data_IF_330450114876
#
_entry.id   IF_330450114876
#
_cell.length_a   1.000
_cell.length_b   1.000
_cell.length_c   1.000
_cell.angle_alpha   90.00
_cell.angle_beta   90.00
_cell.angle_gamma   90.00
#
_symmetry.space_group_name_H-M   'P 1'
#
loop_
_entity.id
_entity.type
_entity.pdbx_description
1 polymer ?
#
# COMPACT_ATOMS: atom_id res chain seq x y z
N UNK A 1 -5.37 -5.85 33.06
CA UNK A 1 -5.57 -5.24 31.95
C UNK A 1 -5.77 -5.73 30.42
N UNK A 2 -6.70 -5.70 29.78
CA UNK A 2 -7.62 -6.37 28.63
C UNK A 2 -6.18 -6.07 27.32
N UNK A 3 -6.03 -7.35 27.43
CA UNK A 3 -5.24 -7.66 26.16
C UNK A 3 -6.02 -7.50 24.68
N UNK A 4 -5.70 -6.11 24.17
CA UNK A 4 -5.84 -6.29 22.75
C UNK A 4 -5.55 -6.97 21.44
N UNK A 5 -6.41 -8.06 21.30
CA UNK A 5 -6.13 -8.85 20.44
C UNK A 5 -5.84 -8.07 19.19
N UNK A 6 -4.86 -7.89 18.96
CA UNK A 6 -4.55 -7.26 17.48
C UNK A 6 -4.48 -8.70 16.21
N UNK A 7 -5.75 -8.15 15.74
CA UNK A 7 -6.35 -9.50 14.70
C UNK A 7 -5.33 -9.33 13.42
N UNK A 8 -5.00 -10.27 12.79
CA UNK A 8 -4.29 -9.96 11.14
C UNK A 8 -4.85 -11.24 10.90
N UNK A 9 -5.59 -10.87 9.39
CA UNK A 9 -5.85 -12.26 8.76
C UNK A 9 -4.86 -12.30 7.19
N UNK A 10 -4.59 -13.17 6.88
CA UNK A 10 -4.49 -13.59 5.43
C UNK A 10 -5.61 -14.07 4.71
N UNK A 11 -6.93 -13.10 4.05
CA UNK A 11 -7.52 -14.14 3.72
C UNK A 11 -8.08 -13.53 2.54
N UNK A 12 -6.40 -14.85 1.73
CA UNK A 12 -6.92 -14.70 0.35
C UNK A 12 -7.70 -16.16 -0.11
N UNK A 13 -8.37 -15.26 -0.66
CA UNK A 13 -9.65 -16.39 -1.50
C UNK A 13 -10.74 -15.71 -2.25
N UNK A 14 -11.20 -15.19 -3.36
CA UNK A 14 -10.43 -15.68 -4.77
C UNK A 14 -10.79 -14.63 -5.76
N UNK A 15 -10.12 -14.53 -7.12
CA UNK A 15 -9.63 -15.86 -7.74
C UNK A 15 -8.50 -16.03 -7.95
N UNK A 16 -7.50 -17.08 -8.57
CA UNK A 16 -6.56 -17.56 -8.26
C UNK A 16 -5.73 -18.83 -7.97
N UNK A 17 -6.20 -19.36 -7.28
CA UNK A 17 -5.66 -20.46 -6.46
C UNK A 17 -6.40 -21.61 -6.60
N UNK A 18 -5.42 -22.93 -6.69
CA UNK A 18 -6.50 -23.67 -6.61
C UNK A 18 -6.85 -24.60 -5.45
N UNK A 19 -7.91 -25.39 -5.04
CA UNK A 19 -8.65 -25.91 -3.97
C UNK A 19 -7.91 -26.47 -3.11
N UNK A 20 -6.53 -27.01 -3.93
CA UNK A 20 -5.92 -27.73 -2.67
C UNK A 20 -4.88 -26.57 -1.81
N UNK A 21 -4.75 -25.54 -2.73
CA UNK A 21 -3.90 -24.08 -1.93
C UNK A 21 -4.43 -23.43 -0.50
N UNK A 22 -5.75 -23.32 -1.13
CA UNK A 22 -6.61 -22.52 -0.08
C UNK A 22 -6.50 -23.80 0.96
N UNK A 23 -6.55 -24.68 0.91
CA UNK A 23 -6.61 -26.21 1.67
C UNK A 23 -5.43 -26.30 2.72
N UNK A 24 -4.32 -26.03 2.32
CA UNK A 24 -2.75 -25.88 2.81
C UNK A 24 -2.99 -24.76 3.93
N UNK A 25 -3.20 -23.20 2.86
CA UNK A 25 -3.11 -21.98 3.74
C UNK A 25 -4.32 -22.44 5.44
N UNK A 26 -5.50 -22.94 5.03
CA UNK A 26 -6.52 -23.03 5.99
C UNK A 26 -6.04 -23.64 7.07
N UNK A 27 -5.33 -24.44 6.25
CA UNK A 27 -4.61 -25.71 7.36
C UNK A 27 -3.13 -25.54 8.05
N UNK A 28 -2.46 -24.10 7.65
CA UNK A 28 -1.05 -23.72 8.39
C UNK A 28 -2.08 -22.89 9.61
N UNK A 29 -2.81 -22.02 9.33
CA UNK A 29 -3.42 -21.26 10.00
C UNK A 29 -3.95 -21.84 11.42
N UNK A 30 -5.00 -22.42 10.93
CA UNK A 30 -5.62 -23.20 11.64
C UNK A 30 -4.49 -24.49 12.45
N UNK A 31 -3.60 -24.69 11.85
CA UNK A 31 -2.63 -25.61 12.72
C UNK A 31 -1.89 -25.10 13.37
N UNK A 32 -1.82 -24.02 13.38
CA UNK A 32 -0.52 -22.95 14.14
C UNK A 32 -1.76 -22.54 15.43
N UNK A 33 -3.05 -22.22 14.97
CA UNK A 33 -4.20 -21.76 16.26
C UNK A 33 -4.23 -22.62 17.70
N UNK A 34 -4.16 -23.84 16.59
CA UNK A 34 -4.57 -25.22 17.37
C UNK A 34 -3.24 -26.07 18.36
N UNK A 35 -1.66 -25.26 17.64
CA UNK A 35 -0.79 -25.64 18.43
C UNK A 35 -0.84 -24.56 19.68
N UNK A 36 -1.14 -23.51 19.51
CA UNK A 36 -0.98 -22.08 20.56
C UNK A 36 -2.40 -22.28 21.34
N UNK A 37 -3.24 -22.83 20.92
CA UNK A 37 -4.69 -23.63 22.03
C UNK A 37 -4.25 -24.72 22.97
N UNK A 38 -3.23 -25.73 21.87
CA UNK A 38 -2.75 -26.95 22.79
C UNK A 38 -1.61 -25.89 23.58
N UNK A 39 -0.64 -25.73 23.60
CA UNK A 39 0.12 -24.80 24.42
C UNK A 39 -0.48 -24.27 25.63
N UNK A 40 -1.31 -23.31 25.40
CA UNK A 40 -2.02 -22.71 26.37
C UNK A 40 -2.85 -23.63 27.51
N UNK A 41 -3.50 -24.62 27.05
CA UNK A 41 -3.77 -25.54 27.64
C UNK A 41 -3.10 -26.59 28.89
N UNK A 42 -1.75 -27.11 27.76
CA UNK A 42 -0.67 -27.72 28.53
C UNK A 42 0.25 -26.61 29.32
N UNK A 43 -0.16 -25.02 29.32
CA UNK A 43 0.76 -23.95 30.47
C UNK A 43 -0.50 -23.74 31.54
N UNK A 44 -1.81 -24.05 31.04
CA UNK A 44 -2.71 -23.80 32.01
C UNK A 44 -2.54 -25.46 32.60
N UNK A 45 -2.66 -26.35 32.52
CA UNK A 45 -2.40 -27.43 33.31
C UNK A 45 -1.27 -27.76 33.89
N UNK A 46 -0.18 -27.24 33.37
CA UNK A 46 1.31 -27.00 34.34
C UNK A 46 0.61 -26.30 35.35
N UNK A 47 0.26 -25.21 35.68
CA UNK A 47 0.18 -24.02 36.47
C UNK A 47 -0.88 -24.44 37.59
N UNK A 48 -1.86 -25.39 37.08
CA UNK A 48 -2.49 -26.00 37.81
C UNK A 48 -2.44 -27.03 38.74
N UNK A 49 -1.13 -28.21 38.07
CA UNK A 49 -0.29 -28.80 38.62
C UNK A 49 0.63 -28.54 39.72
N UNK A 50 1.32 -27.36 39.14
CA UNK A 50 2.39 -26.77 40.26
C UNK A 50 1.36 -26.11 41.66
N UNK A 51 -0.30 -25.33 41.24
CA UNK A 51 -0.24 -25.27 42.60
C UNK A 51 -1.00 -25.89 43.92
N UNK A 52 -0.24 -27.31 43.10
CA UNK A 52 -1.18 -28.56 43.95
C UNK A 52 0.20 -29.42 44.92
N UNK A 53 1.33 -29.43 44.20
CA UNK A 53 2.38 -30.18 44.94
C UNK A 53 3.68 -29.35 45.13
N UNK A 54 3.84 -28.86 46.22
CA UNK A 54 4.66 -28.77 47.14
C UNK A 54 5.37 -29.87 47.80
N UNK A 55 6.65 -30.06 47.39
CA UNK A 55 7.59 -31.35 48.21
C UNK A 55 8.26 -32.47 46.78
N UNK A 56 9.26 -32.02 46.53
CA UNK A 56 10.19 -33.06 46.53
C UNK A 56 10.14 -34.40 44.70
N UNK A 57 10.95 -33.72 43.91
CA UNK A 57 12.61 -34.28 43.60
C UNK A 57 13.07 -34.11 42.32
N UNK A 58 14.34 -34.05 42.52
CA UNK A 58 15.72 -34.02 41.45
C UNK A 58 15.32 -34.75 40.06
N UNK A 59 15.51 -34.15 38.97
CA UNK A 59 16.22 -34.77 37.92
C UNK A 59 15.82 -33.95 36.20
N UNK A 60 16.17 -33.84 35.27
CA UNK A 60 16.49 -33.51 34.39
C UNK A 60 15.81 -33.88 32.72
N UNK A 61 15.13 -33.78 32.43
CA UNK A 61 14.58 -34.64 30.98
C UNK A 61 15.63 -34.16 30.12
N UNK A 62 16.31 -34.87 29.87
CA UNK A 62 16.87 -35.07 27.88
C UNK A 62 15.79 -34.35 26.85
N UNK A 63 16.80 -33.41 26.37
CA UNK A 63 16.18 -33.18 24.70
C UNK A 63 16.13 -34.03 23.88
N UNK A 64 15.33 -34.83 23.49
CA UNK A 64 15.00 -35.59 22.47
C UNK A 64 14.99 -34.88 21.11
N UNK A 65 15.99 -34.64 20.40
CA UNK A 65 15.65 -33.99 19.03
C UNK A 65 14.62 -35.11 18.30
N UNK A 66 13.15 -34.60 18.13
CA UNK A 66 12.46 -35.20 16.81
C UNK A 66 12.58 -34.79 15.65
N UNK A 67 13.59 -35.74 14.64
CA UNK A 67 13.47 -35.56 13.77
C UNK A 67 12.20 -36.12 12.68
N UNK A 68 11.43 -35.28 12.28
CA UNK A 68 10.41 -35.34 11.04
C UNK A 68 11.07 -35.87 9.82
N UNK A 69 11.70 -36.92 9.88
CA UNK A 69 11.35 -37.72 8.55
C UNK A 69 9.97 -37.42 7.45
N UNK A 70 10.17 -36.29 6.84
CA UNK A 70 9.13 -36.40 5.54
C UNK A 70 9.39 -37.51 4.84
N UNK A 71 8.62 -38.38 4.58
CA UNK A 71 8.56 -39.55 3.56
C UNK A 71 7.93 -38.91 2.29
N UNK A 72 9.39 -39.80 1.42
CA UNK A 72 9.64 -39.20 -0.18
C UNK A 72 8.15 -39.40 -1.07
N UNK A 73 7.65 -38.15 -1.39
CA UNK A 73 7.41 -38.56 -2.70
C UNK A 73 8.41 -38.02 -3.41
N UNK A 74 8.75 -38.76 -4.94
CA UNK A 74 9.56 -38.57 -5.94
C UNK A 74 9.26 -37.64 -6.52
N UNK A 75 8.72 -36.23 -6.78
CA UNK A 75 9.06 -34.90 -7.55
C UNK A 75 10.33 -35.26 -8.24
N UNK A 76 9.80 -34.65 -9.94
CA UNK A 76 11.07 -34.80 -10.56
C UNK A 76 11.60 -33.46 -10.71
N UNK A 77 12.90 -33.58 -11.05
CA UNK A 77 13.75 -32.03 -10.87
C UNK A 77 13.18 -31.39 -11.85
N UNK A 78 12.75 -30.64 -11.23
CA UNK A 78 11.75 -29.14 -11.75
C UNK A 78 13.21 -27.72 -11.43
N UNK A 79 13.80 -27.23 -12.08
CA UNK A 79 14.53 -25.92 -12.13
C UNK A 79 15.11 -25.17 -11.20
N UNK A 80 15.78 -24.62 -10.84
CA UNK A 80 16.73 -23.63 -9.73
C UNK A 80 15.38 -22.61 -9.49
N UNK A 81 14.80 -22.68 -8.26
CA UNK A 81 14.23 -21.64 -7.09
C UNK A 81 14.28 -20.58 -7.92
N UNK A 82 13.14 -19.78 -7.74
CA UNK A 82 13.14 -18.48 -8.21
C UNK A 82 14.17 -17.31 -6.97
N UNK A 83 14.37 -18.29 -5.73
CA UNK A 83 15.24 -17.20 -4.74
C UNK A 83 16.54 -17.47 -4.92
N UNK A 84 16.88 -18.99 -5.75
CA UNK A 84 18.34 -19.02 -5.96
C UNK A 84 19.23 -17.97 -7.01
N UNK A 85 17.90 -17.40 -8.02
CA UNK A 85 18.56 -16.60 -9.01
C UNK A 85 17.83 -14.78 -8.84
N UNK A 86 18.06 -14.52 -7.82
CA UNK A 86 17.44 -13.02 -7.20
C UNK A 86 18.66 -12.97 -6.20
N UNK A 87 19.58 -11.95 -6.75
CA UNK A 87 20.52 -11.29 -5.74
C UNK A 87 19.42 -9.73 -5.19
N UNK A 88 19.53 -9.71 -4.56
CA UNK A 88 18.84 -7.92 -3.78
C UNK A 88 19.00 -6.94 -4.99
N UNK A 89 20.17 -6.60 -5.17
CA UNK A 89 20.38 -5.95 -5.89
C UNK A 89 19.79 -5.82 -7.45
N UNK A 90 19.76 -6.91 -7.55
CA UNK A 90 19.10 -7.67 -9.49
C UNK A 90 17.45 -6.99 -9.17
N UNK A 91 17.23 -7.74 -7.85
CA UNK A 91 15.45 -7.37 -7.24
C UNK A 91 15.09 -5.88 -7.16
N UNK A 92 15.65 -5.16 -6.81
CA UNK A 92 15.24 -3.77 -7.26
C UNK A 92 15.51 -3.07 -8.52
N UNK A 93 16.50 -3.24 -9.28
CA UNK A 93 16.72 -2.96 -10.27
C UNK A 93 15.95 -2.90 -11.45
N UNK A 94 15.18 -4.50 -11.01
CA UNK A 94 13.67 -4.66 -11.80
C UNK A 94 12.42 -4.27 -11.22
N UNK A 95 12.05 -3.69 -9.96
CA UNK A 95 11.51 -3.14 -9.17
C UNK A 95 11.09 -1.61 -9.46
N UNK A 96 11.91 -1.19 -9.60
CA UNK A 96 11.89 0.27 -9.76
C UNK A 96 12.49 0.91 -11.40
N UNK A 97 12.25 1.83 -12.26
CA UNK A 97 12.36 2.01 -13.58
C UNK A 97 14.14 2.79 -13.62
N UNK A 98 14.85 2.87 -11.93
CA UNK A 98 15.80 3.07 -12.20
C UNK A 98 16.81 2.47 -11.78
N UNK A 99 16.28 1.40 -11.36
CA UNK A 99 16.68 0.67 -9.82
C UNK A 99 18.46 0.25 -10.05
N UNK A 100 18.73 0.43 -11.22
CA UNK A 100 20.54 0.06 -11.01
C UNK A 100 21.29 1.69 -10.70
N UNK A 101 20.72 2.54 -10.50
CA UNK A 101 21.20 3.55 -9.85
C UNK A 101 21.10 3.86 -7.90
N UNK A 102 20.19 2.74 -8.15
CA UNK A 102 19.57 2.35 -6.29
C UNK A 102 20.22 1.85 -5.27
N UNK A 103 20.66 2.44 -4.16
CA UNK A 103 20.18 3.56 -3.87
C UNK A 103 20.87 4.68 -4.72
N UNK A 104 20.18 6.22 -4.85
CA UNK A 104 20.72 7.20 -5.14
C UNK A 104 21.04 8.20 -4.14
N UNK A 105 20.16 8.01 -2.94
CA UNK A 105 20.29 8.82 -2.01
C UNK A 105 20.59 8.09 -0.73
N UNK A 106 20.80 9.30 0.40
CA UNK A 106 21.10 8.78 1.64
C UNK A 106 19.90 8.05 2.11
N UNK A 107 18.44 8.61 1.99
CA UNK A 107 17.33 8.44 2.28
C UNK A 107 16.52 7.38 1.58
N UNK A 108 16.99 6.73 0.81
CA UNK A 108 17.00 5.41 -0.22
C UNK A 108 17.48 4.90 0.28
N UNK A 109 19.12 5.05 1.19
CA UNK A 109 19.91 3.64 1.63
C UNK A 109 19.25 3.64 2.97
N UNK A 110 19.18 4.48 3.73
CA UNK A 110 18.41 4.34 5.20
C UNK A 110 16.72 3.66 4.55
N UNK A 111 16.52 3.72 3.79
CA UNK A 111 15.30 2.74 3.79
C UNK A 111 15.64 1.34 3.51
N UNK A 112 16.73 1.03 2.58
CA UNK A 112 17.41 -0.01 2.35
C UNK A 112 17.70 -1.05 3.84
N UNK A 113 18.76 0.01 4.75
CA UNK A 113 18.94 -0.25 5.71
C UNK A 113 17.64 -0.99 7.05
N UNK A 114 16.63 0.00 6.67
CA UNK A 114 15.35 -0.68 7.81
C UNK A 114 14.66 -1.81 7.01
N UNK A 115 14.92 -1.64 5.84
CA UNK A 115 13.84 -3.42 4.85
C UNK A 115 15.12 -4.56 5.23
N UNK A 116 16.58 -4.23 5.44
CA UNK A 116 17.22 -5.84 5.62
C UNK A 116 17.23 -5.61 7.32
N UNK A 117 16.92 -4.53 8.36
CA UNK A 117 16.52 -4.90 9.76
C UNK A 117 15.79 -5.68 10.51
N UNK A 118 15.13 -6.04 9.39
CA UNK A 118 13.70 -6.49 9.96
C UNK A 118 13.23 -7.92 8.87
N UNK A 119 12.90 -8.75 9.57
CA UNK A 119 12.80 -9.66 8.27
C UNK A 119 11.15 -10.00 7.71
N UNK A 120 10.30 -9.21 8.73
CA UNK A 120 8.81 -9.64 8.13
C UNK A 120 8.85 -8.40 7.35
N UNK A 121 9.63 -7.31 6.82
CA UNK A 121 9.40 -6.27 6.02
C UNK A 121 10.52 -6.56 5.01
N UNK A 122 11.52 -7.43 4.91
CA UNK A 122 12.07 -7.83 3.71
C UNK A 122 11.46 -8.87 3.36
N UNK A 123 10.52 -9.68 4.25
CA UNK A 123 9.77 -10.96 3.27
C UNK A 123 8.39 -10.68 2.58
N UNK A 124 7.98 -9.72 3.38
CA UNK A 124 6.65 -8.79 2.35
C UNK A 124 7.28 -8.15 1.12
N UNK A 125 8.06 -7.46 1.09
CA UNK A 125 8.87 -6.38 0.06
C UNK A 125 9.38 -7.83 -1.08
N UNK A 126 9.70 -9.36 -0.40
CA UNK A 126 10.02 -9.76 -1.75
C UNK A 126 8.48 -10.37 -1.82
N UNK A 127 7.37 -11.03 -0.95
CA UNK A 127 6.41 -11.20 -1.69
C UNK A 127 5.70 -10.23 -2.76
N UNK A 128 5.81 -9.56 -2.60
CA UNK A 128 5.06 -7.81 -3.42
C UNK A 128 5.97 -8.33 -4.98
N UNK A 129 7.24 -8.29 -4.56
CA UNK A 129 7.82 -8.53 -5.75
C UNK A 129 7.92 -9.60 -6.85
N UNK A 130 7.61 -10.90 -6.09
CA UNK A 130 7.31 -11.68 -6.47
C UNK A 130 6.09 -12.38 -7.42
N UNK A 131 5.16 -11.12 -6.63
CA UNK A 131 3.70 -11.36 -7.16
C UNK A 131 4.26 -10.49 -8.57
N UNK A 132 4.54 -9.32 -8.29
CA UNK A 132 4.82 -8.08 -9.55
C UNK A 132 5.97 -8.61 -10.73
N UNK A 133 6.79 -9.99 -10.06
CA UNK A 133 7.78 -10.46 -11.30
C UNK A 133 7.11 -10.99 -12.12
N UNK A 134 6.56 -12.16 -11.54
CA UNK A 134 5.65 -13.07 -12.71
C UNK A 134 4.18 -13.33 -12.58
N UNK A 135 3.52 -13.73 -13.22
CA UNK A 135 2.02 -14.76 -12.64
C UNK A 135 2.32 -16.16 -12.36
N UNK A 136 3.43 -16.64 -13.38
CA UNK A 136 4.35 -17.72 -13.34
C UNK A 136 3.58 -18.33 -12.03
N UNK A 137 3.08 -19.64 -11.72
CA UNK A 137 2.59 -20.03 -10.72
C UNK A 137 4.14 -20.42 -9.62
N UNK A 138 5.10 -20.69 -10.27
CA UNK A 138 6.27 -20.41 -9.42
C UNK A 138 6.96 -19.80 -8.36
N UNK A 139 6.65 -18.49 -9.26
CA UNK A 139 6.73 -17.22 -8.76
C UNK A 139 5.65 -16.56 -7.56
N UNK A 140 4.41 -17.18 -8.21
CA UNK A 140 2.90 -17.03 -7.20
C UNK A 140 3.43 -17.79 -5.93
N UNK A 141 3.72 -19.07 -6.40
CA UNK A 141 4.08 -19.93 -4.66
C UNK A 141 5.47 -19.51 -3.68
N UNK A 142 6.12 -18.49 -4.55
CA UNK A 142 7.30 -18.09 -3.80
C UNK A 142 6.69 -17.10 -2.71
N UNK A 143 5.59 -16.25 -3.81
CA UNK A 143 5.34 -14.79 -3.24
C UNK A 143 4.57 -15.09 -2.17
N UNK A 144 3.47 -16.40 -2.06
CA UNK A 144 2.51 -16.86 -1.17
C UNK A 144 3.83 -17.28 0.15
N UNK A 145 4.56 -17.58 -0.40
CA UNK A 145 5.39 -18.33 1.43
C UNK A 145 6.55 -16.98 1.60
N UNK A 146 6.53 -15.95 1.21
CA UNK A 146 7.13 -14.96 1.31
C UNK A 146 6.36 -14.24 2.16
N UNK A 147 5.61 -14.06 1.94
CA UNK A 147 3.95 -13.12 2.84
C UNK A 147 3.52 -14.36 3.78
N UNK A 148 3.49 -15.38 3.83
CA UNK A 148 2.91 -16.37 5.18
C UNK A 148 4.33 -16.32 6.30
N UNK A 149 6.24 -16.06 5.38
CA UNK A 149 6.68 -15.78 6.74
C UNK A 149 6.76 -14.40 7.14
N UNK A 150 6.06 -13.82 6.43
CA UNK A 150 6.41 -11.97 6.88
C UNK A 150 5.07 -11.86 8.37
N UNK A 151 3.92 -12.80 7.91
CA UNK A 151 3.02 -12.50 8.84
C UNK A 151 3.31 -13.41 9.93
N UNK A 152 3.64 -14.71 9.88
CA UNK A 152 4.15 -15.33 10.91
C UNK A 152 5.54 -14.59 12.09
N UNK A 153 6.14 -14.02 11.26
CA UNK A 153 7.12 -13.22 12.64
C UNK A 153 6.68 -11.52 12.89
N UNK A 154 5.59 -11.13 12.56
CA UNK A 154 4.61 -10.07 12.64
C UNK A 154 3.58 -10.61 14.15
N UNK A 155 3.45 -11.84 13.50
CA UNK A 155 2.27 -12.55 14.79
C UNK A 155 3.81 -12.52 15.74
N UNK A 156 4.92 -13.49 15.63
CA UNK A 156 5.36 -13.59 16.58
C UNK A 156 6.23 -12.40 17.63
N UNK A 157 6.19 -11.32 16.85
CA UNK A 157 6.73 -10.07 17.43
C UNK A 157 5.66 -9.65 18.34
N UNK A 158 4.49 -9.27 17.70
CA UNK A 158 3.17 -8.73 18.43
C UNK A 158 2.61 -9.88 19.72
N UNK A 159 2.93 -10.96 19.99
CA UNK A 159 3.36 -12.33 20.81
C UNK A 159 4.39 -11.73 21.78
N UNK A 160 5.89 -11.69 21.75
CA UNK A 160 6.73 -10.76 22.35
C UNK A 160 6.75 -9.53 22.60
N UNK A 161 5.52 -8.71 22.30
CA UNK A 161 5.44 -7.22 22.41
C UNK A 161 6.57 -6.25 21.97
N UNK A 162 7.35 -6.75 20.65
CA UNK A 162 8.31 -6.13 20.25
C UNK A 162 7.25 -5.62 18.39
N UNK A 163 6.61 -5.48 18.74
CA UNK A 163 5.45 -5.09 17.63
C UNK A 163 5.39 -3.34 17.04
N UNK A 164 5.96 -3.35 17.80
CA UNK A 164 5.72 -1.06 18.30
C UNK A 164 6.72 -0.73 17.23
N UNK A 165 7.32 -1.18 16.45
CA UNK A 165 8.75 -0.50 15.59
C UNK A 165 8.13 -0.25 14.54
N UNK A 166 9.36 1.24 13.43
CA UNK A 166 8.68 1.61 12.61
C UNK A 166 8.85 0.84 11.50
N UNK A 167 9.65 -0.44 11.56
CA UNK A 167 9.62 -1.83 10.79
C UNK A 167 8.79 -2.57 10.15
N UNK A 168 8.20 -2.71 11.65
CA UNK A 168 6.81 -3.77 11.82
C UNK A 168 5.32 -2.79 11.16
N UNK A 169 5.64 -1.63 11.31
CA UNK A 169 4.49 -0.69 10.84
C UNK A 169 4.88 -0.40 9.05
N UNK A 170 6.29 -0.55 8.60
CA UNK A 170 6.31 -0.50 7.13
C UNK A 170 6.19 -1.91 6.75
N UNK A 171 6.17 -3.09 7.45
CA UNK A 171 5.71 -4.79 7.13
C UNK A 171 4.69 -4.35 7.07
N UNK A 172 3.47 -4.45 8.36
CA UNK A 172 2.29 -4.23 7.78
C UNK A 172 1.90 -3.52 6.85
N UNK A 173 2.06 -2.08 6.36
CA UNK A 173 1.62 -1.58 5.59
C UNK A 173 2.38 -1.78 4.16
N UNK A 174 3.15 -2.24 3.95
CA UNK A 174 3.66 -3.34 2.59
C UNK A 174 2.90 -4.18 2.06
N UNK A 175 2.11 -4.94 3.74
CA UNK A 175 1.43 -6.41 3.31
C UNK A 175 -0.13 -5.91 2.85
N UNK A 176 -0.37 -4.50 3.30
CA UNK A 176 -1.85 -3.78 2.72
C UNK A 176 -1.51 -3.31 1.29
N UNK A 177 -0.53 -3.13 0.65
CA UNK A 177 0.05 -2.61 -0.31
C UNK A 177 0.16 -3.72 -1.52
N UNK A 178 0.57 -4.65 -0.83
CA UNK A 178 0.41 -6.07 -1.65
C UNK A 178 -0.59 -6.37 -1.17
N UNK A 179 -1.79 -6.69 -1.00
CA UNK A 179 -3.03 -6.96 -1.31
C UNK A 179 -3.45 -6.26 -2.26
N UNK A 180 -3.89 -4.82 -2.10
CA UNK A 180 -4.46 -3.66 -3.00
C UNK A 180 -3.71 -3.94 -4.42
N UNK A 181 -2.57 -4.89 -4.85
CA UNK A 181 -1.63 -5.01 -6.10
C UNK A 181 -2.31 -6.76 -6.32
N UNK A 182 -3.04 -7.42 -5.61
CA UNK A 182 -3.57 -8.50 -5.57
C UNK A 182 -5.27 -8.20 -5.81
N UNK A 183 -5.86 -7.24 -6.09
CA UNK A 183 -7.24 -6.76 -5.76
C UNK A 183 -8.35 -7.23 -4.60
N UNK A 184 -7.06 -7.63 -3.62
CA UNK A 184 -7.83 -8.75 -2.43
C UNK A 184 -8.67 -7.34 -1.23
N UNK A 185 -9.63 -6.54 -1.60
CA UNK A 185 -10.21 -5.78 -1.00
C UNK A 185 -10.34 -6.16 0.63
N UNK A 186 -10.94 -7.41 0.88
CA UNK A 186 -11.12 -7.59 2.21
C UNK A 186 -9.59 -7.70 3.13
N UNK A 187 -8.28 -8.23 2.38
CA UNK A 187 -7.23 -8.95 2.92
C UNK A 187 -6.79 -7.39 3.23
N UNK A 188 -6.91 -6.07 2.28
CA UNK A 188 -6.36 -4.53 2.79
C UNK A 188 -6.78 -4.37 3.72
N UNK A 189 -8.63 -4.55 3.76
CA UNK A 189 -9.13 -3.88 4.94
C UNK A 189 -8.78 -4.56 6.52
N UNK A 190 -8.55 -5.47 6.48
CA UNK A 190 -7.69 -6.40 7.43
C UNK A 190 -6.29 -5.51 8.10
N UNK A 191 -5.17 -5.55 6.87
CA UNK A 191 -4.15 -4.82 7.52
C UNK A 191 -3.89 -3.59 7.31
N UNK A 192 -5.13 -2.98 7.07
CA UNK A 192 -4.84 -1.16 7.69
C UNK A 192 -5.98 -1.32 8.47
N UNK A 193 -6.54 -2.34 9.06
CA UNK A 193 -7.14 -1.91 10.47
C UNK A 193 -5.80 -2.24 11.39
N UNK A 194 -5.29 -3.50 11.06
CA UNK A 194 -4.29 -3.79 11.95
C UNK A 194 -3.31 -3.08 12.31
N UNK A 195 -2.77 -2.03 11.23
CA UNK A 195 -2.02 -0.38 11.08
C UNK A 195 -2.37 -0.01 12.05
N UNK A 196 -3.52 0.40 11.68
CA UNK A 196 -4.38 1.36 12.55
C UNK A 196 -4.37 1.47 14.53
N UNK A 197 -4.53 -0.22 14.11
CA UNK A 197 -4.44 -0.40 15.83
C UNK A 197 -3.12 -0.57 16.69
N UNK A 198 -1.96 -0.90 15.54
CA UNK A 198 -0.65 -0.42 15.68
C UNK A 198 0.03 0.59 16.08
N UNK A 199 -1.11 1.45 15.29
CA UNK A 199 -0.37 3.25 15.61
C UNK A 199 -1.06 3.30 16.98
N UNK A 200 -2.58 3.07 17.14
CA UNK A 200 -2.92 3.11 18.71
C UNK A 200 -2.15 2.69 19.38
N UNK A 201 -1.72 1.43 19.59
CA UNK A 201 -1.25 0.80 20.42
C UNK A 201 0.25 1.89 21.27
N UNK A 202 0.86 2.53 19.81
CA UNK A 202 2.02 3.04 20.03
C UNK A 202 1.78 4.20 20.43
N UNK A 203 0.47 5.07 20.52
CA UNK A 203 0.28 6.21 21.22
C UNK A 203 -0.11 6.06 22.57
N UNK A 204 -0.60 5.05 23.04
CA UNK A 204 -1.14 4.57 24.58
C UNK A 204 -0.04 4.11 24.87
N UNK A 205 1.36 3.68 24.52
CA UNK A 205 2.77 3.09 24.69
C UNK A 205 3.88 4.87 24.58
N UNK A 206 3.12 6.20 24.91
CA UNK A 206 3.44 7.22 24.55
C UNK A 206 5.10 7.64 23.59
N UNK A 207 3.95 7.07 22.18
CA UNK A 207 5.28 6.63 20.77
C UNK A 207 4.18 7.12 19.84
N UNK A 208 4.70 8.45 20.41
CA UNK A 208 3.64 9.41 19.60
C UNK A 208 4.67 10.05 18.24
N UNK A 209 5.37 9.20 18.02
CA UNK A 209 6.40 9.91 16.67
C UNK A 209 5.89 8.99 15.52
N UNK A 210 5.54 9.61 14.46
CA UNK A 210 5.12 8.64 13.18
C UNK A 210 6.39 9.39 12.26
N UNK A 211 7.10 8.04 11.50
CA UNK A 211 8.19 7.83 10.30
C UNK A 211 7.73 8.94 9.34
N UNK A 212 8.65 9.80 9.12
CA UNK A 212 8.39 10.79 7.88
C UNK A 212 7.62 10.53 6.33
N UNK A 213 7.98 8.88 6.12
CA UNK A 213 7.95 8.09 4.93
C UNK A 213 6.25 7.84 4.99
N UNK A 214 6.03 7.72 6.46
CA UNK A 214 4.41 7.34 6.61
C UNK A 214 3.58 7.96 6.37
N UNK A 215 3.78 9.18 7.28
CA UNK A 215 3.02 10.53 6.47
C UNK A 215 3.06 10.92 5.40
N UNK A 216 3.85 11.14 4.91
CA UNK A 216 4.33 11.46 3.19
C UNK A 216 3.63 10.30 2.54
N UNK A 217 3.54 9.07 3.04
CA UNK A 217 2.79 8.44 1.83
C UNK A 217 1.24 8.11 2.23
N UNK A 218 0.87 8.47 3.19
CA UNK A 218 -0.71 8.71 3.23
C UNK A 218 -1.23 9.93 2.63
N UNK A 219 -0.26 11.25 2.79
CA UNK A 219 -0.48 12.28 2.31
C UNK A 219 -0.72 12.40 0.76
N UNK A 220 0.01 11.70 -0.21
CA UNK A 220 0.29 11.71 -1.25
C UNK A 220 -0.84 10.45 -1.60
N UNK A 221 -1.07 9.25 -1.11
CA UNK A 221 -1.99 8.31 -1.09
C UNK A 221 -3.30 9.42 -1.20
N UNK A 222 -3.93 10.63 -0.59
CA UNK A 222 -4.95 11.01 -0.52
C UNK A 222 -5.64 10.86 -1.80
N UNK A 223 -5.08 11.60 -2.56
CA UNK A 223 -5.23 11.80 -3.83
C UNK A 223 -6.11 10.66 -4.66
N UNK A 224 -5.06 9.67 -4.53
CA UNK A 224 -5.95 7.72 -5.01
C UNK A 224 -6.65 7.42 -4.13
N UNK A 225 -7.41 7.86 -2.97
CA UNK A 225 -8.35 7.70 -2.50
C UNK A 225 -9.77 8.34 -2.90
N UNK A 226 -9.61 9.55 -3.39
CA UNK A 226 -10.17 10.17 -3.64
C UNK A 226 -11.39 9.61 -5.27
N UNK A 227 -10.12 8.69 -6.16
CA UNK A 227 -10.07 7.99 -7.43
C UNK A 227 -10.98 7.26 -6.86
N UNK A 228 -11.24 6.36 -5.63
CA UNK A 228 -11.64 4.87 -5.34
C UNK A 228 -10.41 3.55 -5.30
N UNK A 229 -9.61 4.24 -5.58
CA UNK A 229 -8.16 3.35 -5.13
C UNK A 229 -6.79 3.73 -4.56
N UNK A 230 -7.31 3.64 -3.01
CA UNK A 230 -6.60 3.65 -1.77
C UNK A 230 -5.34 3.02 -1.99
N UNK A 231 -4.22 2.89 -2.19
CA UNK A 231 -2.78 2.19 -1.54
C UNK A 231 -2.56 1.71 -0.20
N UNK A 232 -3.30 3.03 0.77
CA UNK A 232 -3.10 3.12 2.01
C UNK A 232 -3.91 3.86 2.56
N UNK A 233 -4.53 5.28 2.36
CA UNK A 233 -5.06 6.04 2.83
C UNK A 233 -6.72 5.43 2.76
N UNK A 234 -6.56 5.59 4.14
CA UNK A 234 -8.02 4.91 4.72
C UNK A 234 -8.45 5.46 5.94
N UNK A 235 -9.42 5.94 6.16
CA UNK A 235 -10.22 6.71 7.42
C UNK A 235 -9.68 6.20 8.56
N UNK A 236 -9.50 4.78 9.13
CA UNK A 236 -9.30 3.98 10.31
C UNK A 236 -7.69 4.44 10.29
N UNK A 237 -7.00 4.56 9.46
CA UNK A 237 -5.42 5.45 9.35
C UNK A 237 -5.81 6.38 10.15
N UNK A 238 -6.24 7.61 9.02
CA UNK A 238 -6.39 8.78 9.28
C UNK A 238 -7.13 9.13 10.76
N UNK A 239 -7.90 8.50 11.39
CA UNK A 239 -8.68 8.81 12.59
C UNK A 239 -7.48 8.08 13.83
N UNK A 240 -6.88 7.01 13.34
CA UNK A 240 -5.33 6.81 14.65
C UNK A 240 -4.31 7.69 14.26
N UNK A 241 -3.96 7.93 13.45
CA UNK A 241 -3.20 9.35 13.19
C UNK A 241 -3.18 10.70 13.52
N UNK A 242 -4.79 10.78 13.87
CA UNK A 242 -5.23 11.87 14.21
C UNK A 242 -4.61 12.95 16.09
N UNK A 243 -4.91 11.87 16.47
CA UNK A 243 -4.35 12.38 17.67
C UNK A 243 -2.52 12.47 17.88
N UNK A 244 -1.55 12.31 17.21
CA UNK A 244 -0.18 12.56 16.82
C UNK A 244 -0.35 14.28 16.50
N UNK A 245 -1.25 14.59 16.01
CA UNK A 245 -1.20 16.35 15.75
C UNK A 245 -0.41 16.48 14.55
N UNK A 246 -0.24 15.69 13.85
CA UNK A 246 0.15 16.40 12.11
C UNK A 246 -0.76 17.23 11.56
N UNK A 247 -0.44 18.40 11.63
CA UNK A 247 -1.35 19.13 10.69
C UNK A 247 -1.98 19.15 9.08
N UNK A 248 -0.66 18.74 8.50
CA UNK A 248 -1.09 18.11 7.44
C UNK A 248 -1.83 16.97 6.59
N UNK A 249 -1.81 15.90 7.89
CA UNK A 249 -2.36 15.09 7.50
C UNK A 249 -3.81 14.96 7.70
N UNK A 250 -3.87 16.12 8.88
CA UNK A 250 -5.53 16.38 9.33
C UNK A 250 -6.20 17.20 7.94
N UNK A 251 -5.70 18.58 7.86
CA UNK A 251 -5.85 18.94 6.43
C UNK A 251 -6.05 18.23 4.88
N UNK A 252 -4.85 17.10 5.19
CA UNK A 252 -5.58 16.56 3.76
C UNK A 252 -6.59 15.80 3.47
N UNK A 253 -6.78 15.19 5.07
CA UNK A 253 -7.71 14.11 5.33
C UNK A 253 -9.27 14.91 5.43
N UNK A 254 -9.09 15.94 5.57
CA UNK A 254 -10.68 16.73 5.74
C UNK A 254 -10.80 17.02 3.95
N UNK A 255 -9.73 17.72 3.19
CA UNK A 255 -9.93 18.15 2.19
C UNK A 255 -10.25 16.61 1.01
N UNK A 256 -10.01 15.45 1.34
CA UNK A 256 -10.53 14.47 0.36
C UNK A 256 -11.52 14.03 1.11
N UNK A 257 -12.20 14.16 1.95
CA UNK A 257 -13.53 13.81 2.53
C UNK A 257 -14.84 15.05 1.60
N UNK A 258 -14.21 16.40 1.36
CA UNK A 258 -14.66 17.04 0.89
C UNK A 258 -14.21 17.11 -1.06
N UNK A 259 -13.61 16.70 -1.37
CA UNK A 259 -13.40 16.38 -2.16
C UNK A 259 -14.55 15.24 -3.15
N UNK A 260 -14.58 14.32 -1.81
CA UNK A 260 -15.35 13.10 -2.57
C UNK A 260 -16.68 13.39 -2.39
N UNK A 261 -16.80 14.31 -1.57
CA UNK A 261 -18.50 14.88 -1.47
C UNK A 261 -18.85 15.64 -2.46
N UNK A 262 -18.16 16.52 -2.77
CA UNK A 262 -17.86 17.45 -4.00
C UNK A 262 -18.40 16.27 -5.59
N UNK A 263 -17.45 15.55 -5.65
CA UNK A 263 -17.54 14.41 -6.55
C UNK A 263 -19.29 13.77 -6.50
N UNK A 264 -19.38 13.58 -5.32
CA UNK A 264 -20.78 13.01 -5.41
C UNK A 264 -22.00 13.98 -5.65
N UNK A 265 -22.03 15.03 -5.44
CA UNK A 265 -22.80 16.53 -6.17
C UNK A 265 -22.91 16.59 -7.43
N UNK A 266 -21.32 16.64 -7.91
CA UNK A 266 -21.24 16.74 -9.32
C UNK A 266 -21.97 14.93 -10.50
N UNK A 267 -21.28 14.17 -10.12
CA UNK A 267 -22.31 13.14 -10.38
C UNK A 267 -23.92 13.51 -9.93
N UNK A 268 -24.53 13.50 -9.45
CA UNK A 268 -26.02 13.65 -9.15
C UNK A 268 -26.45 14.73 -9.79
N UNK A 269 -25.85 15.71 -10.15
CA UNK A 269 -26.15 17.49 -10.72
C UNK A 269 -26.26 17.21 -12.22
N UNK A 270 -25.12 15.94 -12.73
CA UNK A 270 -25.34 15.64 -14.56
C UNK A 270 -26.78 14.26 -14.16
N UNK A 271 -26.98 13.56 -13.34
CA UNK A 271 -27.60 12.64 -13.75
C UNK A 271 -29.23 13.58 -12.91
N UNK A 272 -29.28 13.84 -12.20
CA UNK A 272 -30.71 14.47 -11.98
C UNK A 272 -31.14 15.40 -12.57
N UNK A 273 -30.44 16.31 -13.28
CA UNK A 273 -30.30 18.18 -13.47
C UNK A 273 -31.14 18.64 -12.46
N UNK A 274 -30.14 18.54 -11.76
CA UNK A 274 -30.52 19.05 -10.06
C UNK A 274 -30.11 20.93 -10.09
N UNK A 275 -30.76 21.53 -8.91
CA UNK A 275 -30.55 22.68 -9.03
C UNK A 275 -29.13 22.85 -8.14
N UNK A 276 -28.13 21.85 -7.63
CA UNK A 276 -26.87 21.76 -7.07
C UNK A 276 -25.95 22.58 -7.57
N UNK A 277 -25.98 23.66 -8.55
CA UNK A 277 -25.29 24.11 -9.43
C UNK A 277 -24.61 25.24 -8.54
N UNK A 278 -25.11 26.01 -7.33
CA UNK A 278 -24.56 27.05 -6.66
C UNK A 278 -23.70 26.21 -5.44
N UNK A 279 -24.13 25.30 -5.06
CA UNK A 279 -23.82 24.39 -4.14
C UNK A 279 -22.62 23.62 -4.63
N UNK A 280 -22.18 23.61 -5.53
CA UNK A 280 -20.94 22.74 -6.34
C UNK A 280 -20.13 24.18 -6.39
N UNK A 281 -20.55 25.35 -7.30
CA UNK A 281 -19.77 26.23 -7.33
C UNK A 281 -18.91 26.61 -6.02
N UNK A 282 -20.07 26.96 -4.83
CA UNK A 282 -19.43 27.10 -3.69
C UNK A 282 -18.35 26.53 -2.92
N UNK A 283 -18.78 25.08 -2.72
CA UNK A 283 -18.30 24.05 -2.50
C UNK A 283 -17.06 23.82 -3.40
N UNK A 284 -16.55 24.07 -4.59
CA UNK A 284 -15.69 23.99 -5.59
C UNK A 284 -14.84 25.41 -5.14
N UNK A 285 -15.03 26.60 -4.74
CA UNK A 285 -14.23 27.66 -4.49
C UNK A 285 -13.76 27.74 -3.29
N UNK A 286 -14.34 26.82 -2.21
CA UNK A 286 -14.08 26.47 -1.02
C UNK A 286 -12.77 25.55 -0.77
N UNK A 287 -13.26 24.16 -1.65
CA UNK A 287 -11.76 23.54 -2.19
C UNK A 287 -10.64 23.89 -2.52
N UNK A 288 -10.81 24.86 -3.74
CA UNK A 288 -9.43 25.48 -4.11
C UNK A 288 -9.01 26.60 -3.58
N UNK A 289 -9.37 27.08 -2.21
CA UNK A 289 -8.71 27.83 -1.58
C UNK A 289 -8.00 27.04 -0.43
N UNK A 290 -8.99 26.09 0.22
CA UNK A 290 -8.14 25.06 1.31
C UNK A 290 -7.27 24.41 0.61
N UNK A 291 -6.67 23.67 -0.95
CA UNK A 291 -5.71 23.49 -1.21
C UNK A 291 -4.66 24.43 -1.74
N UNK A 292 -4.88 25.18 -2.14
CA UNK A 292 -3.94 26.98 -2.39
C UNK A 292 -3.35 26.92 -0.64
N UNK A 293 -4.29 27.07 0.25
CA UNK A 293 -3.66 27.26 1.50
C UNK A 293 -2.71 26.11 2.36
N UNK A 294 -3.12 25.15 2.03
CA UNK A 294 -2.59 23.36 2.40
C UNK A 294 -0.78 23.68 1.57
N UNK A 295 -1.10 23.98 0.52
CA UNK A 295 0.26 24.39 -0.20
C UNK A 295 1.12 25.37 0.21
N UNK A 296 0.47 26.63 0.95
CA UNK A 296 1.31 27.68 1.48
C UNK A 296 1.70 27.36 2.98
N UNK A 297 0.78 26.13 3.09
CA UNK A 297 1.28 26.11 5.07
C UNK A 297 2.88 25.23 5.45
N UNK A 298 2.95 24.20 4.41
CA UNK A 298 4.04 23.25 4.04
C UNK A 298 4.67 23.10 3.12
N UNK A 299 5.42 24.47 2.39
CA UNK A 299 5.97 24.43 1.40
C UNK A 299 6.99 23.44 0.91
N UNK A 300 8.04 23.67 1.83
CA UNK A 300 9.24 22.50 1.88
C UNK A 300 8.64 21.09 2.06
N UNK A 301 7.16 20.71 2.22
CA UNK A 301 7.09 18.94 1.78
C UNK A 301 6.72 19.20 0.52
N UNK A 302 7.18 18.48 0.10
CA UNK A 302 6.85 17.88 -1.93
C UNK A 302 5.93 16.79 -1.97
N UNK A 303 5.41 16.19 -0.64
CA UNK A 303 4.23 15.74 -0.95
C UNK A 303 3.39 16.86 -0.79
N UNK A 304 3.29 17.06 0.57
CA UNK A 304 1.97 18.21 0.73
C UNK A 304 1.84 18.97 -0.91
N UNK A 305 3.16 19.77 -0.99
CA UNK A 305 2.32 20.30 -2.16
C UNK A 305 2.12 19.45 -3.63
N UNK A 306 2.53 18.60 -3.60
CA UNK A 306 2.20 17.26 -4.80
C UNK A 306 0.21 17.46 -4.81
N UNK A 307 0.32 16.83 -3.58
CA UNK A 307 -1.04 16.65 -3.22
C UNK A 307 -2.20 17.94 -3.43
N UNK A 308 -1.75 18.60 -2.67
CA UNK A 308 -2.48 20.37 -2.91
C UNK A 308 -2.40 20.76 -4.42
N UNK A 309 -1.14 20.37 -5.44
CA UNK A 309 -1.49 20.81 -7.09
C UNK A 309 -2.43 19.35 -7.35
N UNK A 310 -2.48 18.43 -6.95
CA UNK A 310 -3.22 17.31 -7.43
C UNK A 310 -4.66 17.72 -7.09
N UNK A 311 -4.92 17.83 -6.06
CA UNK A 311 -6.29 18.67 -5.70
C UNK A 311 -6.56 19.75 -6.71
N UNK A 312 -6.01 20.73 -6.58
CA UNK A 312 -6.35 21.95 -7.73
C UNK A 312 -6.29 21.68 -9.16
N UNK A 313 -5.76 20.87 -9.92
CA UNK A 313 -5.76 20.22 -10.89
C UNK A 313 -7.10 19.91 -11.21
N UNK A 314 -7.41 18.27 -10.20
CA UNK A 314 -8.47 17.94 -10.17
C UNK A 314 -10.05 18.68 -10.32
N UNK A 315 -10.13 19.67 -9.52
CA UNK A 315 -10.81 20.77 -9.43
C UNK A 315 -11.28 21.48 -10.48
N UNK A 316 -10.34 21.59 -11.58
CA UNK A 316 -9.80 22.98 -12.78
C UNK A 316 -10.11 21.35 -13.50
N UNK A 317 -10.51 20.48 -13.51
CA UNK A 317 -10.63 19.47 -14.29
C UNK A 317 -12.25 18.89 -14.38
N UNK A 318 -12.70 18.83 -13.30
CA UNK A 318 -14.02 17.75 -12.62
C UNK A 318 -15.34 19.14 -13.07
N UNK A 319 -15.27 20.54 -12.95
CA UNK A 319 -16.26 21.26 -12.87
C UNK A 319 -15.91 22.09 -14.01
N UNK A 320 -17.27 23.02 -14.52
CA UNK A 320 -17.33 23.60 -15.58
C UNK A 320 -16.25 25.62 -15.63
N UNK A 321 -15.79 25.51 -14.35
CA UNK A 321 -15.11 26.49 -14.34
C UNK A 321 -13.47 26.43 -14.92
N UNK A 322 -12.94 27.36 -16.37
CA UNK A 322 -12.09 26.35 -16.66
C UNK A 322 -11.21 27.54 -16.80
N UNK A 323 -10.31 26.86 -15.84
CA UNK A 323 -8.63 27.78 -16.00
C UNK A 323 -8.09 27.39 -17.64
N UNK A 324 -7.36 28.56 -17.82
CA UNK A 324 -6.99 28.45 -19.14
C UNK A 324 -6.15 27.31 -19.26
N UNK A 325 -5.70 26.64 -21.07
CA UNK A 325 -5.09 25.86 -21.22
C UNK A 325 -3.61 26.08 -20.76
N UNK A 326 -3.01 27.17 -20.60
CA UNK A 326 -1.73 27.87 -20.09
C UNK A 326 -1.79 27.42 -18.42
N UNK A 327 -2.73 27.72 -17.94
CA UNK A 327 -2.67 27.85 -16.74
C UNK A 327 -2.26 26.13 -16.02
N UNK A 328 -3.50 25.48 -16.77
CA UNK A 328 -3.30 23.77 -16.30
C UNK A 328 -1.94 23.18 -16.95
N UNK A 329 -1.28 23.73 -18.28
CA UNK A 329 -0.20 23.49 -18.13
C UNK A 329 1.04 23.66 -17.01
N UNK A 330 0.76 24.69 -16.87
CA UNK A 330 1.56 25.58 -15.08
C UNK A 330 1.85 24.51 -14.57
N UNK A 331 0.61 24.66 -13.90
CA UNK A 331 -0.31 23.86 -12.42
C UNK A 331 0.68 22.18 -12.39
N UNK A 332 0.55 21.76 -13.75
CA UNK A 332 1.16 20.13 -14.00
C UNK A 332 2.73 20.41 -13.89
N UNK A 333 3.27 21.94 -14.20
CA UNK A 333 4.68 22.22 -14.49
C UNK A 333 5.29 22.00 -13.09
N UNK A 334 3.85 22.58 -12.00
CA UNK A 334 4.45 22.62 -10.59
C UNK A 334 4.63 21.71 -9.80
N UNK A 335 3.49 20.67 -10.66
CA UNK A 335 3.21 19.30 -9.52
C UNK A 335 4.65 18.16 -10.06
N UNK A 336 5.22 18.43 -11.34
CA UNK A 336 6.37 17.74 -12.05
C UNK A 336 7.30 17.88 -10.91
N UNK A 337 7.54 19.09 -10.38
CA UNK A 337 8.54 19.83 -9.85
C UNK A 337 8.61 19.51 -8.73
N UNK A 338 7.11 19.76 -8.32
CA UNK A 338 7.06 18.52 -6.71
C UNK A 338 7.30 17.40 -6.41
N UNK A 339 6.78 16.46 -7.56
CA UNK A 339 7.09 15.27 -7.67
C UNK A 339 8.51 14.71 -7.99
N UNK A 340 9.55 15.27 -8.43
CA UNK A 340 11.03 15.18 -8.67
C UNK A 340 11.69 15.20 -7.54
N UNK A 341 10.86 16.44 -6.32
CA UNK A 341 11.53 16.46 -5.30
C UNK A 341 11.51 15.72 -4.11
N UNK A 342 10.78 14.36 -4.59
CA UNK A 342 10.71 13.01 -3.33
C UNK A 342 11.75 12.65 -2.96
N UNK A 343 12.04 12.30 -2.07
CA UNK A 343 13.41 11.59 -1.03
C UNK A 343 13.15 10.56 -1.77
N UNK A 344 12.64 9.85 -1.76
CA UNK A 344 12.37 8.18 -2.71
C UNK A 344 11.42 8.48 -3.93
N UNK A 345 12.26 7.21 -4.80
CA UNK A 345 11.63 7.34 -6.20
C UNK A 345 10.31 5.83 -6.28
N UNK A 346 9.98 6.25 -6.86
CA UNK A 346 8.36 5.79 -6.85
C UNK A 346 9.07 4.18 -7.53
N UNK A 347 8.82 2.88 -7.29
CA UNK A 347 8.06 2.02 -8.02
C UNK A 347 7.50 1.55 -9.40
N UNK A 348 7.48 0.90 -10.36
CA UNK A 348 7.23 0.87 -11.68
C UNK A 348 5.41 0.81 -11.65
N UNK A 349 5.47 0.09 -10.35
CA UNK A 349 3.95 -0.23 -9.98
C UNK A 349 3.17 0.73 -9.36
N UNK A 350 4.00 1.69 -8.28
CA UNK A 350 2.95 2.74 -7.58
C UNK A 350 3.02 4.23 -8.55
N UNK A 351 4.25 4.09 -9.60
CA UNK A 351 4.14 5.34 -10.74
C UNK A 351 2.60 4.94 -11.61
N UNK A 352 2.38 3.39 -11.83
CA UNK A 352 1.21 3.38 -12.95
C UNK A 352 -0.04 3.38 -11.96
N UNK A 353 -0.11 3.50 -10.56
CA UNK A 353 -1.42 3.35 -10.44
C UNK A 353 -1.93 4.88 -9.73
N UNK A 354 -0.78 6.14 -9.78
CA UNK A 354 -0.85 7.04 -9.30
C UNK A 354 -1.95 8.07 -10.01
N UNK A 355 -2.92 8.44 -9.45
CA UNK A 355 -3.61 9.80 -9.94
C UNK A 355 -2.89 10.95 -9.70
N UNK A 356 -1.97 11.65 -8.72
CA UNK A 356 -1.69 12.61 -8.93
C UNK A 356 -0.33 12.30 -10.56
N UNK A 357 0.37 11.61 -11.18
CA UNK A 357 0.70 11.21 -12.31
C UNK A 357 -0.26 11.42 -13.56
N UNK A 358 -1.54 10.62 -12.97
CA UNK A 358 -2.06 10.35 -14.56
C UNK A 358 -3.17 12.25 -14.75
N UNK A 359 -3.46 12.71 -13.90
CA UNK A 359 -3.68 13.98 -13.34
C UNK A 359 -2.53 15.62 -14.39
N UNK A 360 -1.37 14.99 -13.75
CA UNK A 360 -0.11 15.97 -14.32
C UNK A 360 -0.23 15.20 -15.75
N UNK A 361 -0.28 14.65 -16.64
CA UNK A 361 -0.59 13.99 -17.93
C UNK A 361 -1.93 14.91 -18.86
N UNK A 362 -2.83 14.42 -17.73
CA UNK A 362 -4.01 15.30 -18.55
C UNK A 362 -3.99 16.75 -18.21
N UNK A 363 -3.57 17.04 -17.25
CA UNK A 363 -3.32 18.55 -17.36
C UNK A 363 -2.17 19.38 -18.31
N UNK A 364 -1.41 18.75 -18.24
CA UNK A 364 -0.49 18.64 -19.30
C UNK A 364 -1.19 19.57 -21.10
N UNK A 365 -0.82 20.52 -21.63
CA UNK A 365 -1.06 20.47 -22.88
C UNK A 365 -0.56 19.60 -23.86
N UNK A 366 -0.76 18.86 -25.17
CA UNK A 366 -0.07 17.84 -26.34
C UNK A 366 1.16 19.10 -26.56
N UNK A 367 2.17 17.96 -26.92
CA UNK A 367 3.34 18.91 -27.17
C UNK A 367 4.24 19.50 -26.16
N UNK A 368 3.76 19.42 -24.81
CA UNK A 368 4.95 20.25 -24.03
C UNK A 368 5.54 19.23 -23.14
N UNK A 369 6.70 20.26 -23.07
CA UNK A 369 7.79 19.19 -22.14
C UNK A 369 7.07 18.55 -21.03
N UNK A 370 6.55 19.20 -20.15
CA UNK A 370 5.88 18.80 -19.24
C UNK A 370 4.95 17.06 -19.29
N UNK A 371 4.20 17.48 -20.27
CA UNK A 371 3.18 16.41 -20.81
C UNK A 371 4.48 15.15 -21.15
N UNK A 372 5.26 15.63 -21.62
CA UNK A 372 6.19 14.21 -22.13
C UNK A 372 6.76 13.40 -21.15
N UNK A 373 7.34 14.33 -19.60
CA UNK A 373 7.77 13.59 -19.03
C UNK A 373 6.70 12.96 -18.09
N UNK A 374 5.38 13.25 -18.43
CA UNK A 374 4.68 12.31 -17.26
C UNK A 374 4.06 11.35 -17.87
N UNK A 375 3.90 11.38 -19.38
CA UNK A 375 3.15 10.00 -20.50
C UNK A 375 4.48 9.36 -20.05
N UNK A 376 5.82 9.98 -20.67
CA UNK A 376 6.90 9.05 -20.68
C UNK A 376 6.91 8.11 -19.14
N UNK A 377 6.84 8.70 -18.52
CA UNK A 377 7.33 7.68 -16.89
C UNK A 377 5.93 6.59 -16.82
N UNK A 378 4.71 7.08 -17.12
CA UNK A 378 3.32 6.58 -16.90
C UNK A 378 3.66 5.03 -18.02
N UNK A 379 4.08 5.43 -19.49
CA UNK A 379 4.05 4.34 -20.88
C UNK A 379 5.31 3.55 -20.11
N UNK A 380 6.08 3.87 -19.91
CA UNK A 380 7.34 3.03 -19.06
C UNK A 380 6.78 1.96 -18.32
N UNK A 381 6.35 2.70 -16.95
CA UNK A 381 5.79 2.18 -15.68
C UNK A 381 4.85 0.86 -16.41
N UNK A 382 3.91 1.41 -17.40
CA UNK A 382 2.67 0.21 -18.35
C UNK A 382 3.47 -1.10 -19.24
N UNK A 383 4.65 -0.35 -19.92
CA UNK A 383 5.26 -1.19 -20.57
C UNK A 383 6.15 -2.56 -19.61
N UNK A 384 6.58 -2.01 -18.30
CA UNK A 384 6.91 -2.99 -17.34
C UNK A 384 6.21 -4.09 -16.87
N UNK A 385 4.80 -3.10 -16.74
CA UNK A 385 3.71 -4.08 -16.54
C UNK A 385 3.20 -5.12 -17.83
N UNK A 386 3.14 -4.63 -18.70
CA UNK A 386 2.90 -6.00 -19.94
C UNK A 386 4.26 -6.16 -20.31
N UNK A 387 5.13 -6.30 -20.37
CA UNK A 387 6.08 -7.33 -20.70
C UNK A 387 6.40 -8.29 -19.23
N UNK A 388 5.55 -8.37 -18.20
CA UNK A 388 5.66 -9.38 -16.67
C UNK A 388 4.31 -9.79 -16.79
N UNK A 389 3.36 -9.51 -17.82
CA UNK A 389 2.14 -10.12 -18.33
C UNK A 389 1.27 -10.41 -17.40
N UNK A 390 1.32 -8.42 -16.56
CA UNK A 390 0.22 -8.43 -15.81
C UNK A 390 -0.95 -7.57 -15.62
N UNK A 391 -1.70 -8.87 -16.35
CA UNK A 391 -3.28 -8.41 -16.34
C UNK A 391 -4.19 -7.37 -15.25
N UNK A 392 -4.12 -7.78 -14.50
CA UNK A 392 -4.94 -7.84 -13.11
C UNK A 392 -4.54 -6.35 -12.87
N UNK A 393 -3.20 -5.66 -12.67
CA UNK A 393 -3.30 -4.55 -12.30
C UNK A 393 -3.62 -3.28 -12.71
N UNK A 394 -3.51 -3.72 -14.59
CA UNK A 394 -3.85 -2.90 -15.90
C UNK A 394 -5.17 -2.79 -15.65
N UNK A 395 -5.74 -4.22 -15.60
CA UNK A 395 -7.37 -4.18 -15.31
C UNK A 395 -7.97 -3.11 -14.36
N UNK A 396 -7.12 -3.24 -13.35
CA UNK A 396 -7.58 -2.44 -12.10
C UNK A 396 -7.56 -1.05 -12.41
N UNK A 397 -6.40 -0.93 -13.01
CA UNK A 397 -6.43 0.88 -13.57
C UNK A 397 -7.68 1.34 -14.42
N UNK A 398 -7.91 0.46 -15.26
CA UNK A 398 -8.65 0.64 -16.12
C UNK A 398 -10.12 0.45 -15.57
N UNK A 399 -10.81 -0.36 -14.96
CA UNK A 399 -11.81 -0.61 -13.89
C UNK A 399 -12.31 0.59 -13.04
N UNK A 400 -11.27 0.66 -12.16
CA UNK A 400 -11.71 1.73 -11.22
C UNK A 400 -11.30 3.76 -11.32
N UNK A 401 -10.34 3.69 -12.20
CA UNK A 401 -10.12 5.29 -12.48
C UNK A 401 -10.45 5.23 -13.98
N UNK A 402 -10.95 4.94 -15.21
CA UNK A 402 -11.47 5.17 -15.95
C UNK A 402 -13.12 5.64 -16.07
N UNK A 403 -13.91 4.53 -14.99
CA UNK A 403 -15.07 4.46 -14.96
C UNK A 403 -15.63 4.99 -14.21
N UNK A 404 -15.06 5.63 -12.93
CA UNK A 404 -15.73 6.19 -11.67
C UNK A 404 -15.76 7.67 -11.38
N UNK A 405 -15.21 8.22 -12.14
CA UNK A 405 -15.35 10.08 -12.11
C UNK A 405 -16.07 10.75 -13.41
N UNK A 406 -16.43 11.92 -13.39
CA UNK A 406 -16.72 13.29 -13.73
C UNK A 406 -15.50 13.88 -14.35
N UNK A 407 -15.56 13.49 -15.82
CA UNK A 407 -14.56 12.96 -16.12
C UNK A 407 -13.61 11.61 -17.22
N UNK A 408 -14.12 10.80 -16.69
CA UNK A 408 -13.77 9.69 -17.24
C UNK A 408 -12.77 9.49 -18.53
N UNK A 409 -13.99 10.05 -19.57
CA UNK A 409 -13.32 9.90 -20.87
C UNK A 409 -12.19 10.33 -21.29
N UNK A 410 -10.96 11.98 -20.67
CA UNK A 410 -10.27 12.34 -20.22
C UNK A 410 -8.84 10.73 -19.85
N UNK A 411 -9.55 9.84 -18.82
CA UNK A 411 -8.47 9.32 -18.47
C UNK A 411 -8.51 8.27 -19.35
N UNK A 412 -9.78 7.65 -20.09
CA UNK A 412 -9.60 6.57 -20.87
C UNK A 412 -8.80 6.82 -21.93
N UNK A 413 -8.75 8.66 -22.50
CA UNK A 413 -8.09 8.95 -23.76
C UNK A 413 -6.58 8.44 -23.28
N UNK A 414 -6.20 8.59 -22.20
CA UNK A 414 -5.03 8.72 -21.75
C UNK A 414 -4.34 7.44 -21.95
N UNK A 415 -5.33 5.91 -20.84
CA UNK A 415 -5.18 5.23 -20.80
C UNK A 415 -4.68 4.66 -22.51
N UNK A 416 -5.31 4.75 -23.41
CA UNK A 416 -5.54 4.36 -24.45
C UNK A 416 -3.90 5.09 -25.21
N UNK A 417 -3.63 5.97 -24.87
CA UNK A 417 -2.04 6.76 -25.40
C UNK A 417 -0.80 6.02 -24.62
N UNK A 418 -1.35 5.48 -23.56
CA UNK A 418 -0.42 5.04 -22.92
C UNK A 418 -0.50 3.27 -23.59
N UNK A 419 -0.80 2.60 -24.22
CA UNK A 419 -1.12 1.24 -24.85
C UNK A 419 -1.20 0.31 -24.31
N UNK A 420 -2.42 0.55 -23.76
CA UNK A 420 -2.94 -0.48 -22.59
C UNK A 420 -4.13 -0.73 -23.87
N UNK A 421 -3.64 -1.99 -24.53
CA UNK A 421 -4.79 -2.32 -25.38
C UNK A 421 -5.77 -2.47 -24.72
N UNK A 422 -7.15 -2.21 -25.20
CA UNK A 422 -8.18 -2.59 -24.59
C UNK A 422 -8.84 -3.82 -25.60
#
# INVERSE_FOLDING_TARGET
MSTTDLVFVTTTGRPGLSRADTKLMRGHVTRSNFAKRRRRRAELQRAEHELCHTEDRLEPPVLKTQKYSIGGEKFRKDSPSPKSRINMSDFWSHFFLHGETYPASSQEGAWLQLLVSEAALAQVSLSIGFRIWSPNAAYQKEALACSSSALSIIMNRIATEQALTDAVMAAVLHMAVGERFGLDDEAWHVHIGGLAQLITARAQRGQTDLPVWFSNMIIFDAINAVFGFPLCCDKRLLDAVQPYGIPAITKVADMTQHLLHLRDLITAYHHERSPFKNEIDQKWAHLLHEARELRRSVPENPYVVATSLSAEILLWLCWENQLTPGGLTQLAGELRQAICRFPFRPCSFTEMVSCPMMLGAIAARPGSETRAWFVGRLRRSVAAAKSRAWARPLDMVEKKVCTGMVGGGRFEELWRELGADL
#
